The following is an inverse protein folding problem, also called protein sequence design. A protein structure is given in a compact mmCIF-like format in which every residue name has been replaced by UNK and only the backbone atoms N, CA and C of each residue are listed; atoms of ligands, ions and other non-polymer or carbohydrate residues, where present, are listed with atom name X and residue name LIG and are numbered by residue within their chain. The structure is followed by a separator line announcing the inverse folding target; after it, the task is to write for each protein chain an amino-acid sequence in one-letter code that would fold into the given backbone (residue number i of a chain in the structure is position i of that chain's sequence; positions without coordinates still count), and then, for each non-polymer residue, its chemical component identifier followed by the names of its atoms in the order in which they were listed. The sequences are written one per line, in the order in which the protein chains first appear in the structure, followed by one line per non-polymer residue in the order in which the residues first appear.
data_IF_144961207370
#
_entry.id   IF_144961207370
#
_cell.length_a   1.000
_cell.length_b   1.000
_cell.length_c   1.000
_cell.angle_alpha   90.00
_cell.angle_beta   90.00
_cell.angle_gamma   90.00
#
_symmetry.space_group_name_H-M   'P 1'
#
loop_
_entity.id
_entity.type
_entity.pdbx_description
1 polymer ?
#
# COMPACT_ATOMS: atom_id res chain seq x y z
N UNK A 1 -6.70 4.32 14.00
CA UNK A 1 -5.53 3.68 14.29
C UNK A 1 -4.19 3.57 12.75
N UNK A 2 -2.91 4.51 12.97
CA UNK A 2 -2.40 4.66 11.51
C UNK A 2 -1.66 3.36 11.41
N UNK A 3 -1.56 2.85 10.37
CA UNK A 3 -0.73 1.83 9.97
C UNK A 3 0.37 1.98 8.55
N UNK A 4 1.51 1.40 8.93
CA UNK A 4 2.77 1.47 8.55
C UNK A 4 2.56 1.44 6.99
N UNK A 5 3.08 2.03 6.12
CA UNK A 5 3.08 1.74 4.50
C UNK A 5 4.28 1.18 4.29
N UNK A 6 4.33 -0.11 3.41
CA UNK A 6 5.86 -0.20 2.38
C UNK A 6 5.87 -0.06 0.99
N UNK A 7 6.50 0.59 0.21
CA UNK A 7 6.08 -0.52 -1.04
C UNK A 7 7.10 -1.31 -1.28
N UNK A 8 7.12 -1.67 -2.01
CA UNK A 8 7.74 -2.72 -2.87
C UNK A 8 8.83 -1.89 -4.04
N UNK A 9 9.53 -2.61 -4.06
CA UNK A 9 10.58 -1.64 -5.42
C UNK A 9 10.10 -1.49 -6.58
N UNK A 10 9.14 -2.18 -7.06
CA UNK A 10 8.12 -2.01 -8.16
C UNK A 10 7.49 -1.24 -7.99
N UNK A 11 6.17 -1.09 -6.64
CA UNK A 11 5.44 -0.34 -6.62
C UNK A 11 6.36 1.30 -6.08
N UNK A 12 7.11 1.53 -5.46
CA UNK A 12 8.23 2.88 -5.20
C UNK A 12 8.53 3.25 -6.49
N UNK A 13 8.93 2.56 -7.83
CA UNK A 13 9.22 3.16 -8.77
C UNK A 13 7.78 3.65 -9.56
N UNK A 14 7.34 3.06 -9.60
CA UNK A 14 5.79 3.18 -10.37
C UNK A 14 5.51 4.15 -9.52
N UNK A 15 4.99 4.94 -8.30
CA UNK A 15 4.42 5.63 -7.23
C UNK A 15 5.47 6.71 -7.56
N UNK A 16 6.70 6.76 -7.47
CA UNK A 16 7.54 8.60 -7.85
C UNK A 16 7.65 8.54 -9.19
N UNK A 17 7.23 7.44 -10.82
CA UNK A 17 7.31 8.00 -12.07
C UNK A 17 5.35 8.96 -12.20
N UNK A 18 4.51 8.37 -11.40
CA UNK A 18 3.28 8.86 -11.23
C UNK A 18 2.67 9.84 -10.42
N UNK A 19 3.87 10.52 -9.28
CA UNK A 19 3.46 11.16 -8.03
C UNK A 19 3.01 10.83 -6.99
N UNK A 20 2.79 9.55 -6.67
CA UNK A 20 1.58 8.82 -5.95
C UNK A 20 2.40 8.94 -4.42
N UNK A 21 3.17 9.20 -4.40
CA UNK A 21 3.81 8.72 -3.26
C UNK A 21 3.06 9.21 -1.33
N UNK A 22 2.64 10.67 -1.98
CA UNK A 22 2.11 11.57 -1.15
C UNK A 22 0.32 11.08 -0.73
N UNK A 23 0.33 10.66 -1.78
CA UNK A 23 -1.20 9.70 -2.24
C UNK A 23 -1.74 8.63 -1.52
N UNK A 24 -0.35 8.07 -1.64
CA UNK A 24 -0.90 6.54 -1.16
C UNK A 24 -0.56 6.42 0.42
N UNK A 25 0.32 7.36 0.89
CA UNK A 25 0.42 7.53 2.41
C UNK A 25 -0.80 8.82 3.12
N UNK A 26 -1.53 9.03 2.63
CA UNK A 26 -2.48 9.76 3.09
C UNK A 26 -3.90 9.13 2.54
N UNK A 27 -3.86 8.41 1.77
CA UNK A 27 -5.14 7.35 1.49
C UNK A 27 -4.78 5.73 2.71
N UNK A 28 -4.06 5.35 2.97
CA UNK A 28 -3.84 4.56 4.32
C UNK A 28 -5.05 3.95 4.30
N UNK A 29 -5.29 3.00 4.07
CA UNK A 29 -6.16 2.16 4.08
C UNK A 29 -6.79 1.36 5.46
N UNK A 30 -5.75 1.56 6.75
CA UNK A 30 -5.72 1.04 8.01
C UNK A 30 -5.76 -0.88 8.01
N UNK A 31 -6.67 -1.00 9.24
CA UNK A 31 -6.42 -2.33 9.71
C UNK A 31 -7.15 -2.72 8.97
N UNK A 32 -7.99 -2.71 8.57
CA UNK A 32 -9.39 -3.45 7.65
C UNK A 32 -8.75 -4.10 6.06
N UNK A 33 -7.78 -3.51 5.40
CA UNK A 33 -7.18 -3.83 4.40
C UNK A 33 -6.61 -5.57 4.49
N UNK A 34 -6.85 -6.30 3.66
CA UNK A 34 -6.79 -7.75 3.77
C UNK A 34 -5.39 -7.88 2.79
N UNK A 35 -5.03 -8.69 2.87
CA UNK A 35 -3.61 -9.25 1.37
C UNK A 35 -4.35 -9.78 0.35
N UNK A 36 -4.59 -8.94 -0.63
CA UNK A 36 -5.02 -9.26 -1.62
C UNK A 36 -6.15 -8.52 -2.58
N UNK A 37 -6.59 -7.12 -2.01
CA UNK A 37 -7.12 -5.62 -1.68
C UNK A 37 -6.43 -4.97 -2.95
N UNK A 38 -7.14 -4.44 -3.78
CA UNK A 38 -7.07 -3.63 -4.68
C UNK A 38 -7.24 -2.24 -4.09
N UNK A 39 -5.88 -1.41 -3.96
CA UNK A 39 -5.94 0.03 -3.72
C UNK A 39 -6.57 0.93 -5.15
N UNK A 40 -7.37 0.54 -5.61
CA UNK A 40 -7.82 1.91 -6.65
C UNK A 40 -7.80 3.98 -6.39
N UNK A 41 -6.08 4.28 -6.81
CA UNK A 41 -6.25 6.04 -6.91
C UNK A 41 -6.26 6.83 -7.63
N UNK A 42 -7.18 7.12 -7.88
CA UNK A 42 -7.23 8.58 -8.81
C UNK A 42 -6.56 9.74 -9.07
N UNK A 43 -5.69 10.42 -9.77
CA UNK A 43 -4.86 10.82 -9.41
C UNK A 43 -4.18 11.36 -11.12
N UNK A 44 -4.23 12.85 -11.43
CA UNK A 44 -3.92 13.18 -12.93
C UNK A 44 -5.57 12.80 -14.06
N UNK A 45 -6.16 12.41 -13.40
CA UNK A 45 -7.51 12.09 -14.23
C UNK A 45 -7.25 10.97 -14.69
N UNK A 46 -5.87 10.20 -14.29
CA UNK A 46 -5.93 8.49 -13.84
C UNK A 46 -6.67 7.34 -12.96
N UNK A 47 -6.69 6.44 -12.97
CA UNK A 47 -6.63 5.49 -11.71
C UNK A 47 -5.84 4.17 -12.19
N UNK A 48 -5.00 4.24 -10.71
CA UNK A 48 -4.09 3.78 -10.49
C UNK A 48 -4.13 2.33 -9.42
N UNK A 49 -3.76 1.13 -9.98
CA UNK A 49 -4.18 0.24 -9.32
C UNK A 49 -2.91 -0.35 -8.67
N UNK A 50 -2.91 -0.63 -7.08
CA UNK A 50 -2.19 -1.08 -6.50
C UNK A 50 -2.65 -2.80 -5.40
N UNK A 51 -2.00 -3.41 -5.16
CA UNK A 51 -2.42 -4.01 -4.02
C UNK A 51 -1.54 -4.19 -2.68
N UNK A 52 -2.00 -5.06 -1.97
CA UNK A 52 -1.88 -5.10 -0.51
C UNK A 52 -1.13 -6.57 -0.90
N UNK A 53 0.33 -6.74 -0.78
CA UNK A 53 0.73 -8.09 -1.18
C UNK A 53 0.88 -8.56 0.43
N UNK A 54 1.77 -7.91 1.19
CA UNK A 54 1.43 -8.74 2.57
C UNK A 54 1.16 -7.71 4.36
N UNK A 55 0.70 -8.98 4.83
CA UNK A 55 0.44 -8.32 6.57
C UNK A 55 1.30 -8.63 7.28
N UNK A 56 2.37 -7.42 7.85
CA UNK A 56 3.00 -8.04 9.18
C UNK A 56 2.92 -6.77 9.93
N UNK A 57 2.35 -7.94 11.54
CA UNK A 57 2.55 -7.61 12.86
C UNK A 57 3.93 -7.27 13.22
N UNK A 58 4.20 -6.10 13.56
CA UNK A 58 5.65 -5.81 14.31
C UNK A 58 5.39 -5.79 15.65
N UNK A 59 5.98 -6.87 16.52
CA UNK A 59 6.04 -6.16 18.14
C UNK A 59 7.81 -5.96 18.16
N UNK A 60 7.83 -4.88 19.29
CA UNK A 60 8.41 -3.88 19.82
C UNK A 60 8.57 -3.36 21.35
N UNK A 61 8.76 -4.48 21.93
CA UNK A 61 8.70 -4.01 23.89
C UNK A 61 7.15 -4.34 23.69
N UNK A 62 6.25 -3.36 24.32
CA UNK A 62 5.22 -3.03 24.83
C UNK A 62 4.06 -2.78 23.67
N UNK A 63 4.77 -2.31 22.57
CA UNK A 63 4.08 -1.35 21.53
C UNK A 63 3.65 -2.46 20.27
N UNK A 64 2.95 -2.49 19.42
CA UNK A 64 2.56 -3.55 18.21
C UNK A 64 1.77 -2.34 17.08
N UNK A 65 2.66 -3.00 16.13
CA UNK A 65 2.01 -2.16 14.80
C UNK A 65 2.01 -2.53 13.54
N UNK A 66 1.08 -2.73 13.10
CA UNK A 66 0.69 -2.98 11.75
C UNK A 66 1.54 -2.46 10.44
N UNK A 67 2.33 -3.70 9.24
CA UNK A 67 2.58 -2.89 8.34
C UNK A 67 2.24 -3.64 6.98
N UNK A 68 1.33 -2.80 6.34
CA UNK A 68 1.23 -3.31 4.99
C UNK A 68 2.15 -2.77 3.84
N UNK A 69 2.44 -4.34 2.90
CA UNK A 69 3.39 -3.74 1.86
C UNK A 69 2.58 -3.78 1.06
N UNK A 70 2.47 -3.24 -0.33
CA UNK A 70 1.66 -2.30 -1.29
C UNK A 70 2.56 -2.85 -2.29
N UNK A 71 1.82 -3.46 -3.39
CA UNK A 71 2.80 -3.79 -4.27
C UNK A 71 2.03 -3.29 -5.94
N UNK A 72 2.89 -3.02 -7.07
CA UNK A 72 2.67 -2.93 -8.05
C UNK A 72 3.27 -3.40 -9.40
N UNK A 73 2.59 -4.21 -10.21
CA UNK A 73 1.37 -4.14 -10.54
C UNK A 73 0.37 -4.68 -9.38
N UNK A 74 -1.27 -4.58 -9.30
CA UNK A 74 -2.07 -4.91 -8.18
C UNK A 74 -1.97 -6.35 -9.30
N UNK A 75 -1.11 -7.30 -8.31
CA UNK A 75 -1.01 -9.02 -9.19
C UNK A 75 -2.52 -9.20 -8.52
N UNK A 76 -3.51 -9.73 -9.73
CA UNK A 76 -4.83 -10.42 -9.56
C UNK A 76 -5.50 -11.00 -10.54
N UNK A 77 -4.42 -11.89 -11.28
CA UNK A 77 -5.62 -12.56 -12.29
C UNK A 77 -3.86 -13.00 -13.00
N UNK A 78 -3.78 -14.53 -11.95
CA UNK A 78 -3.69 -15.86 -13.00
C UNK A 78 -4.52 -16.97 -12.35
#
# INVERSE_FOLDING_TARGET
MHVGIRLTASAERYARHHALMEFIEAANPGPIAAVGDILSLTAGGSVHELAVAQRRWIFDGETRRLELTIDHPAFGRR
#
